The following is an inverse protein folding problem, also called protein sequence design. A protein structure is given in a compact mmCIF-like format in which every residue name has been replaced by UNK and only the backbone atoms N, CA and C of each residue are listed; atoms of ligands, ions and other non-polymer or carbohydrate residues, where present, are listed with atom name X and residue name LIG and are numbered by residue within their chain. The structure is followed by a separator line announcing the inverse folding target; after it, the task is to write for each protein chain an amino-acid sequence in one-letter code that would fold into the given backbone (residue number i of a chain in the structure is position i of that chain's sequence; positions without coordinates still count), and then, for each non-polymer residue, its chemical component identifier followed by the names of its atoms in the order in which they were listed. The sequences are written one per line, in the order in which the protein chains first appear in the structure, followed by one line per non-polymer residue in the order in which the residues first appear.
data_IF_292810234620
#
_entry.id   IF_292810234620
#
_cell.length_a   1.000
_cell.length_b   1.000
_cell.length_c   1.000
_cell.angle_alpha   90.00
_cell.angle_beta   90.00
_cell.angle_gamma   90.00
#
_symmetry.space_group_name_H-M   'P 1'
#
loop_
_entity.id
_entity.type
_entity.pdbx_description
1 polymer ?
#
# COMPACT_ATOMS: atom_id res chain seq x y z
N UNK A 1 -16.58 -3.28 5.07
CA UNK A 1 -16.89 -2.68 3.56
C UNK A 1 -18.62 -2.94 3.11
N UNK A 2 -19.28 -1.48 3.51
CA UNK A 2 -20.69 -1.79 3.27
C UNK A 2 -21.33 -1.69 1.65
N UNK A 3 -22.37 -2.19 0.83
CA UNK A 3 -22.82 -2.13 0.07
C UNK A 3 -22.88 -0.36 -0.81
N UNK A 4 -23.07 0.79 0.23
CA UNK A 4 -22.76 1.79 -0.29
C UNK A 4 -21.57 2.17 -0.41
N UNK A 5 -20.33 1.84 0.49
CA UNK A 5 -19.18 2.10 0.26
C UNK A 5 -18.47 1.77 -0.94
N UNK A 6 -18.82 0.91 -1.82
CA UNK A 6 -19.15 0.10 -3.15
C UNK A 6 -19.61 0.83 -4.12
N UNK A 7 -20.89 1.59 -3.96
CA UNK A 7 -21.83 2.81 -4.36
C UNK A 7 -21.39 3.80 -4.81
N UNK A 8 -20.24 4.20 -3.71
CA UNK A 8 -19.86 5.41 -3.36
C UNK A 8 -18.82 5.51 -4.50
N UNK A 9 -17.66 4.65 -4.18
CA UNK A 9 -17.00 4.09 -5.78
C UNK A 9 -16.92 4.15 -6.80
N UNK A 10 -17.78 3.57 -7.33
CA UNK A 10 -18.32 3.36 -8.57
C UNK A 10 -19.03 4.82 -9.17
N UNK A 11 -19.32 5.45 -8.15
CA UNK A 11 -20.26 6.84 -8.45
C UNK A 11 -18.72 7.92 -8.52
N UNK A 12 -17.67 7.46 -8.11
CA UNK A 12 -16.50 8.55 -7.86
C UNK A 12 -15.54 8.37 -9.16
N UNK A 13 -15.41 7.08 -9.25
CA UNK A 13 -15.08 6.34 -10.66
C UNK A 13 -15.73 7.14 -12.15
N UNK A 14 -16.88 6.96 -12.06
CA UNK A 14 -18.08 7.85 -13.04
C UNK A 14 -18.01 9.05 -13.44
N UNK A 15 -17.19 9.92 -12.16
CA UNK A 15 -17.09 11.45 -11.99
C UNK A 15 -15.85 11.57 -13.06
N UNK A 16 -14.58 10.46 -12.65
CA UNK A 16 -13.56 10.70 -13.34
C UNK A 16 -13.48 10.31 -15.14
N UNK A 17 -14.09 9.51 -15.15
CA UNK A 17 -14.15 9.07 -16.93
C UNK A 17 -14.79 10.18 -17.30
N UNK A 18 -15.75 11.47 -16.43
CA UNK A 18 -16.14 12.10 -17.70
C UNK A 18 -15.18 13.16 -17.70
N UNK A 19 -14.30 13.75 -15.88
CA UNK A 19 -13.14 14.41 -16.29
C UNK A 19 -12.35 14.62 -17.25
N UNK A 20 -12.25 12.87 -17.70
CA UNK A 20 -10.45 13.02 -18.29
C UNK A 20 -11.10 12.80 -19.91
N UNK A 21 -12.37 12.30 -20.28
CA UNK A 21 -12.95 12.88 -20.98
C UNK A 21 -13.53 14.11 -21.80
N UNK A 22 -13.26 15.02 -20.95
CA UNK A 22 -13.09 16.40 -21.39
C UNK A 22 -12.06 16.89 -21.26
N UNK A 23 -10.95 16.37 -20.57
CA UNK A 23 -9.19 16.58 -21.30
C UNK A 23 -9.27 16.19 -22.10
N UNK A 24 -9.57 14.82 -22.45
CA UNK A 24 -9.13 13.79 -23.97
C UNK A 24 -9.80 15.07 -25.11
N UNK A 25 -10.66 15.79 -24.40
CA UNK A 25 -11.10 17.21 -25.45
C UNK A 25 -10.45 18.08 -25.86
N UNK A 26 -9.97 18.50 -24.74
CA UNK A 26 -8.86 19.43 -24.75
C UNK A 26 -7.62 19.64 -25.34
N UNK A 27 -7.25 18.40 -24.88
CA UNK A 27 -5.56 17.97 -25.03
C UNK A 27 -5.34 16.95 -25.84
N UNK A 28 -6.40 16.60 -26.58
CA UNK A 28 -6.55 14.93 -27.75
C UNK A 28 -5.46 14.24 -26.93
N UNK A 29 -4.74 12.88 -27.69
CA UNK A 29 -4.16 12.07 -27.33
C UNK A 29 -2.73 12.06 -26.91
N UNK A 30 -2.37 13.50 -25.94
CA UNK A 30 -1.38 13.63 -25.20
C UNK A 30 -1.23 12.21 -23.99
N UNK A 31 0.41 11.82 -24.04
CA UNK A 31 0.48 10.85 -23.30
C UNK A 31 0.29 10.77 -22.20
N UNK A 32 -0.01 12.12 -21.66
CA UNK A 32 -0.23 12.22 -19.96
C UNK A 32 -1.91 11.43 -20.24
N UNK A 33 -2.55 12.13 -21.10
CA UNK A 33 -3.69 11.83 -20.83
C UNK A 33 -4.21 10.59 -21.13
N UNK A 34 -3.62 10.18 -22.51
CA UNK A 34 -3.93 8.25 -22.03
C UNK A 34 -3.27 7.85 -21.22
N UNK A 35 -2.24 8.03 -20.56
CA UNK A 35 -1.77 7.42 -18.85
C UNK A 35 -3.48 7.70 -18.06
N UNK A 36 -3.97 8.47 -17.99
CA UNK A 36 -5.25 8.60 -16.73
C UNK A 36 -6.08 8.15 -17.56
N UNK A 37 -6.59 8.04 -18.83
CA UNK A 37 -7.45 6.86 -19.24
C UNK A 37 -6.89 5.12 -19.16
N UNK A 38 -5.83 4.80 -18.90
CA UNK A 38 -5.08 3.52 -18.59
C UNK A 38 -5.30 3.34 -17.26
N UNK A 39 -5.13 4.41 -16.53
CA UNK A 39 -5.14 4.52 -15.22
C UNK A 39 -6.70 3.89 -14.60
N UNK A 40 -7.79 4.75 -15.25
CA UNK A 40 -9.08 4.91 -15.33
C UNK A 40 -9.57 3.37 -15.37
N UNK A 41 -9.13 2.72 -16.09
CA UNK A 41 -9.53 1.63 -17.10
C UNK A 41 -9.36 0.59 -15.99
N UNK A 42 -7.74 0.81 -15.37
CA UNK A 42 -7.46 -0.23 -14.19
C UNK A 42 -8.40 -0.25 -12.94
N UNK A 43 -8.32 1.21 -12.40
CA UNK A 43 -9.59 1.38 -11.68
C UNK A 43 -10.85 0.66 -11.62
N UNK A 44 -11.01 0.94 -13.00
CA UNK A 44 -12.54 0.28 -13.12
C UNK A 44 -12.74 -1.44 -13.14
N UNK A 45 -11.57 -1.80 -13.54
CA UNK A 45 -11.35 -3.43 -12.97
C UNK A 45 -11.00 -4.21 -11.43
N UNK A 46 -9.91 -3.16 -10.59
CA UNK A 46 -9.93 -3.20 -9.48
C UNK A 46 -11.74 -2.90 -8.58
N UNK A 47 -12.26 -2.11 -9.32
CA UNK A 47 -13.53 -1.96 -8.69
C UNK A 47 -14.40 -2.78 -9.07
N UNK A 48 -14.48 -3.75 -9.70
CA UNK A 48 -15.62 -4.74 -10.38
C UNK A 48 -14.79 -5.83 -9.67
N UNK A 49 -13.84 -6.43 -9.30
CA UNK A 49 -12.89 -7.13 -8.73
C UNK A 49 -13.25 -7.09 -7.14
N UNK A 50 -13.22 -5.85 -6.52
CA UNK A 50 -13.44 -5.42 -4.81
C UNK A 50 -14.70 -6.12 -5.02
N UNK A 51 -15.92 -6.09 -5.84
CA UNK A 51 -17.64 -5.97 -5.57
C UNK A 51 -17.56 -7.58 -5.58
N UNK A 52 -17.13 -7.86 -6.67
CA UNK A 52 -17.13 -9.53 -6.59
C UNK A 52 -15.95 -10.44 -5.84
N UNK A 53 -14.90 -10.10 -5.36
CA UNK A 53 -13.93 -10.42 -4.67
C UNK A 53 -13.69 -9.84 -3.57
N UNK A 54 -14.46 -9.43 -2.49
CA UNK A 54 -13.95 -8.23 -1.49
C UNK A 54 -13.18 -8.89 -0.64
N UNK A 55 -11.45 -8.67 -0.53
CA UNK A 55 -10.55 -8.74 0.49
C UNK A 55 -11.29 -9.13 2.05
N UNK A 56 -10.59 -9.88 2.89
CA UNK A 56 -11.00 -10.62 4.06
C UNK A 56 -10.86 -9.00 4.85
N UNK A 57 -12.27 -8.68 5.55
CA UNK A 57 -11.98 -6.94 6.43
C UNK A 57 -10.97 -7.21 7.06
N UNK A 58 -10.16 -6.71 7.28
CA UNK A 58 -8.57 -5.87 8.41
C UNK A 58 -9.39 -5.91 9.36
N UNK A 59 -9.57 -6.68 10.44
CA UNK A 59 -9.81 -6.46 11.33
C UNK A 59 -9.09 -5.67 12.36
N UNK A 60 -9.83 -4.41 13.25
CA UNK A 60 -9.62 -3.35 13.95
C UNK A 60 -8.54 -3.80 14.80
N UNK A 61 -7.42 -3.37 14.67
CA UNK A 61 -6.35 -3.55 15.45
C UNK A 61 -6.90 -3.85 16.94
N UNK A 62 -7.08 -5.35 17.54
CA UNK A 62 -7.37 -5.53 18.82
C UNK A 62 -5.91 -4.99 19.50
N UNK A 63 -6.54 -4.18 19.89
CA UNK A 63 -4.91 -3.36 20.95
C UNK A 63 -4.05 -4.71 21.17
N UNK A 64 -3.29 -4.86 20.95
CA UNK A 64 -1.87 -5.48 20.48
C UNK A 64 -1.78 -6.27 21.94
N UNK A 65 -2.09 -7.57 22.47
CA UNK A 65 -1.73 -7.88 24.16
C UNK A 65 -0.50 -8.03 23.90
N UNK A 66 -0.17 -7.18 24.59
CA UNK A 66 1.44 -6.93 25.10
C UNK A 66 1.85 -8.25 25.19
N UNK A 67 2.98 -8.55 24.22
CA UNK A 67 3.82 -10.07 24.15
C UNK A 67 4.49 -9.98 25.18
N UNK A 68 4.62 -10.89 26.39
CA UNK A 68 5.47 -10.92 27.54
C UNK A 68 6.88 -11.09 26.93
N UNK A 69 7.88 -10.54 26.79
CA UNK A 69 9.78 -10.16 26.60
C UNK A 69 9.80 -10.94 28.21
N UNK A 70 10.59 -12.54 27.97
CA UNK A 70 11.00 -12.91 29.39
C UNK A 70 12.14 -11.59 30.16
N UNK A 71 12.63 -11.60 30.77
CA UNK A 71 13.68 -10.92 31.58
C UNK A 71 14.83 -12.18 31.44
N UNK A 72 14.91 -13.21 31.55
CA UNK A 72 15.89 -13.65 31.04
C UNK A 72 16.66 -13.41 30.16
N UNK A 73 18.02 -13.56 29.87
CA UNK A 73 19.25 -13.16 28.91
C UNK A 73 18.69 -14.03 27.65
N UNK A 74 18.57 -13.21 26.80
CA UNK A 74 18.20 -14.26 25.26
C UNK A 74 19.55 -15.44 25.33
N UNK A 75 19.64 -16.55 24.61
CA UNK A 75 20.81 -17.27 24.42
C UNK A 75 21.24 -16.42 23.29
N UNK A 76 22.66 -16.01 23.58
CA UNK A 76 24.09 -15.77 22.78
C UNK A 76 23.86 -16.18 22.13
N UNK A 77 24.59 -18.18 21.48
CA UNK A 77 25.01 -18.98 20.75
C UNK A 77 23.97 -18.27 19.28
N UNK A 78 22.47 -18.03 19.83
CA UNK A 78 21.49 -17.99 18.78
C UNK A 78 21.79 -16.02 17.79
N UNK A 79 22.54 -15.85 18.47
CA UNK A 79 22.98 -14.17 18.18
C UNK A 79 24.70 -14.15 17.33
N UNK A 80 25.11 -15.70 17.43
CA UNK A 80 26.43 -15.78 17.01
C UNK A 80 26.18 -15.62 15.24
N UNK A 81 27.12 -15.12 14.95
CA UNK A 81 27.19 -15.00 13.66
C UNK A 81 26.77 -14.18 12.95
N UNK A 82 25.32 -13.41 13.87
CA UNK A 82 24.66 -12.52 13.18
C UNK A 82 25.09 -10.64 12.91
N UNK A 83 26.65 -10.71 13.38
CA UNK A 83 27.18 -9.65 13.48
C UNK A 83 27.72 -9.42 11.68
N UNK A 84 27.50 -11.02 11.34
CA UNK A 84 28.89 -10.74 9.51
C UNK A 84 27.36 -10.35 8.62
N UNK A 85 26.49 -10.45 8.94
CA UNK A 85 25.43 -10.02 7.74
C UNK A 85 25.24 -8.37 7.68
N UNK A 86 25.79 -7.63 9.02
CA UNK A 86 25.71 -5.96 9.29
C UNK A 86 26.60 -5.20 8.72
N UNK A 87 26.38 -4.17 7.63
CA UNK A 87 27.17 -2.85 7.42
C UNK A 87 26.81 -2.17 8.46
N UNK A 88 26.83 -2.25 9.86
CA UNK A 88 26.22 -1.40 11.03
C UNK A 88 27.34 -1.32 11.97
N UNK A 89 28.59 -1.02 12.24
CA UNK A 89 29.24 -0.51 12.98
C UNK A 89 30.67 -0.50 12.47
N UNK A 90 30.65 1.12 11.81
CA UNK A 90 32.49 1.28 11.70
C UNK A 90 32.85 2.26 12.86
N UNK A 91 33.60 1.56 13.94
CA UNK A 91 34.42 1.92 14.78
C UNK A 91 35.69 3.14 13.46
N UNK A 92 34.92 3.93 13.37
CA UNK A 92 35.73 5.39 13.19
C UNK A 92 36.72 5.65 14.36
N UNK A 93 38.31 5.16 13.72
CA UNK A 93 39.13 5.65 14.98
C UNK A 93 38.59 7.57 15.06
N UNK A 94 38.84 7.60 16.65
CA UNK A 94 38.19 9.34 17.10
C UNK A 94 39.30 9.72 16.49
N UNK A 95 39.26 11.31 15.97
CA UNK A 95 39.87 11.79 15.04
C UNK A 95 40.73 12.50 16.26
N UNK A 96 41.75 12.85 16.40
CA UNK A 96 42.63 13.42 17.24
C UNK A 96 42.65 15.15 17.25
#
# INVERSE_FOLDING_TARGET
MTRSDIAELRYAVNQLRRSIGVLRTHYGDAGTVRRLENDLERLCIDADELEQSPPPQVAAPRGQEPIYVPDSKSDESAWMGAQDEGLGFHSRPRTQ
#
